data_IF_930936348049
#
_entry.id   IF_930936348049
#
_cell.length_a   1.000
_cell.length_b   1.000
_cell.length_c   1.000
_cell.angle_alpha   90.00
_cell.angle_beta   90.00
_cell.angle_gamma   90.00
#
_symmetry.space_group_name_H-M   'P 1'
#
loop_
_entity.id
_entity.type
_entity.pdbx_description
1 polymer ?
#
# COMPACT_ATOMS: atom_id res chain seq x y z
N UNK A 1 9.30 -0.95 -1.48
CA UNK A 1 7.78 -1.88 -1.36
C UNK A 1 8.15 -3.21 -1.72
N UNK A 2 7.36 -4.08 -1.47
CA UNK A 2 7.19 -5.58 -1.71
C UNK A 2 5.57 -5.63 -2.29
N UNK A 3 5.55 -6.08 -3.09
CA UNK A 3 4.01 -6.31 -3.77
C UNK A 3 3.73 -7.17 -4.53
N UNK A 4 2.52 -8.52 -3.96
CA UNK A 4 2.85 -9.48 -4.35
C UNK A 4 1.20 -9.39 -5.80
N UNK A 5 2.56 -9.31 -7.00
CA UNK A 5 1.62 -8.73 -7.99
C UNK A 5 0.17 -9.59 -8.64
N UNK A 6 -0.83 -8.91 -8.52
CA UNK A 6 -2.19 -9.44 -9.16
C UNK A 6 -2.84 -9.59 -7.82
N UNK A 7 -2.66 -9.76 -6.86
CA UNK A 7 -3.32 -9.98 -5.46
C UNK A 7 -4.54 -9.10 -5.59
N UNK A 8 -4.62 -8.29 -5.89
CA UNK A 8 -5.62 -7.19 -5.74
C UNK A 8 -6.69 -7.88 -5.97
N UNK A 9 -6.51 -8.74 -7.36
CA UNK A 9 -7.71 -9.73 -7.81
C UNK A 9 -8.42 -10.87 -7.23
N UNK A 10 -7.92 -10.72 -5.68
CA UNK A 10 -8.69 -11.82 -5.12
C UNK A 10 -10.09 -11.30 -4.51
N UNK A 11 -9.79 -10.12 -3.96
CA UNK A 11 -11.30 -9.25 -3.09
C UNK A 11 -10.68 -9.43 -1.98
N UNK A 12 -11.37 -9.38 -0.48
CA UNK A 12 -11.32 -9.29 0.81
C UNK A 12 -10.38 -10.41 0.95
N UNK A 13 -9.37 -10.31 2.17
CA UNK A 13 -7.93 -11.16 2.17
C UNK A 13 -8.52 -10.77 4.13
N UNK A 14 -8.95 -11.79 4.37
CA UNK A 14 -8.46 -11.93 6.13
C UNK A 14 -7.13 -11.79 6.51
N UNK A 15 -6.59 -10.66 7.55
CA UNK A 15 -5.57 -10.17 8.27
C UNK A 15 -4.46 -11.64 8.45
N UNK A 16 -4.91 -12.63 8.81
CA UNK A 16 -4.20 -13.74 9.33
C UNK A 16 -3.96 -14.97 8.07
N UNK A 17 -4.56 -14.42 6.80
CA UNK A 17 -3.97 -15.03 6.14
C UNK A 17 -3.09 -14.42 4.20
N UNK A 18 -3.15 -13.18 5.29
CA UNK A 18 -2.38 -12.57 4.14
C UNK A 18 -1.01 -12.81 3.71
N UNK A 19 -0.09 -13.33 4.47
CA UNK A 19 1.26 -13.62 4.39
C UNK A 19 1.20 -15.09 3.36
N UNK A 20 0.35 -15.46 4.26
CA UNK A 20 0.36 -17.35 3.19
C UNK A 20 -0.34 -16.89 1.95
N UNK A 21 -1.18 -15.73 1.70
CA UNK A 21 -2.39 -15.84 0.12
C UNK A 21 -1.00 -15.44 -0.75
N UNK A 22 -0.11 -14.45 -0.08
CA UNK A 22 0.58 -13.66 -1.14
C UNK A 22 1.81 -14.12 -1.56
N UNK A 23 2.42 -15.79 -0.88
CA UNK A 23 3.48 -16.64 -1.39
C UNK A 23 3.02 -17.32 -2.47
N UNK A 24 1.21 -16.98 -2.89
CA UNK A 24 0.86 -17.50 -4.19
C UNK A 24 0.98 -17.13 -5.54
N UNK A 25 1.75 -15.47 -5.36
CA UNK A 25 1.62 -14.45 -6.57
C UNK A 25 3.41 -14.03 -6.79
N UNK A 26 3.55 -13.70 -7.73
CA UNK A 26 4.62 -12.65 -7.90
C UNK A 26 5.10 -11.47 -7.11
N UNK A 27 6.61 -11.57 -6.19
CA UNK A 27 6.70 -10.85 -5.69
C UNK A 27 7.58 -9.49 -6.60
N UNK A 28 7.30 -8.16 -6.63
CA UNK A 28 8.03 -7.45 -7.15
C UNK A 28 8.55 -6.02 -6.18
N UNK A 29 10.38 -5.90 -6.13
CA UNK A 29 10.60 -4.33 -5.51
C UNK A 29 10.04 -3.25 -6.53
N UNK A 30 8.96 -2.43 -5.84
CA UNK A 30 9.17 -0.65 -6.11
C UNK A 30 10.06 -0.19 -5.29
N UNK A 31 10.94 0.05 -6.20
CA UNK A 31 12.29 1.06 -5.76
C UNK A 31 11.72 2.71 -6.43
N UNK A 32 11.65 3.57 -5.66
CA UNK A 32 11.13 4.87 -5.57
C UNK A 32 12.61 6.03 -4.70
N UNK A 33 12.71 7.04 -5.34
CA UNK A 33 13.27 8.50 -5.06
C UNK A 33 12.05 9.09 -4.38
N UNK A 34 12.81 10.45 -3.90
CA UNK A 34 11.83 11.62 -3.51
C UNK A 34 11.09 11.87 -4.66
N UNK A 35 9.94 12.30 -4.44
CA UNK A 35 9.18 12.76 -6.22
C UNK A 35 9.19 11.28 -6.95
N UNK A 36 9.14 10.51 -6.97
CA UNK A 36 8.46 9.10 -7.30
C UNK A 36 6.93 9.00 -7.43
N UNK A 37 6.14 8.49 -7.79
CA UNK A 37 4.87 8.13 -7.63
C UNK A 37 4.67 6.59 -7.63
N UNK A 38 3.60 5.86 -7.12
CA UNK A 38 3.11 4.52 -7.59
C UNK A 38 1.54 4.74 -7.27
N UNK A 39 1.39 4.41 -8.24
CA UNK A 39 -0.30 3.70 -8.67
C UNK A 39 -0.56 2.70 -8.97
N UNK A 40 -1.18 2.00 -7.62
CA UNK A 40 -1.98 0.67 -7.61
C UNK A 40 -2.88 0.21 -6.81
N UNK A 41 -4.02 -0.70 -7.66
CA UNK A 41 -5.35 -1.21 -6.48
C UNK A 41 -4.84 -1.27 -5.16
N UNK A 42 -5.39 -0.20 -4.33
CA UNK A 42 -5.62 -0.51 -2.71
C UNK A 42 -5.79 -1.97 -2.13
N UNK A 43 -6.20 -2.48 -3.14
CA UNK A 43 -6.69 -4.09 -2.42
C UNK A 43 -5.00 -4.88 -2.67
N UNK A 44 -4.22 -4.46 -3.16
CA UNK A 44 -2.90 -5.06 -3.67
C UNK A 44 -2.42 -5.49 -1.95
N UNK A 45 -1.36 -7.10 -1.55
CA UNK A 45 -1.42 -7.07 -1.02
C UNK A 45 0.43 -6.31 -0.96
N UNK A 46 0.88 -5.98 0.12
CA UNK A 46 2.03 -5.55 0.18
C UNK A 46 2.85 -5.45 1.43
N UNK A 47 4.39 -4.95 1.31
CA UNK A 47 4.76 -5.30 3.16
C UNK A 47 6.17 -4.21 2.57
N UNK A 48 6.13 -3.62 3.52
CA UNK A 48 7.70 -2.69 3.51
C UNK A 48 8.42 -3.47 5.08
N UNK A 49 9.86 -3.54 4.74
CA UNK A 49 10.72 -3.24 5.71
C UNK A 49 10.61 -2.43 7.10
N UNK A 50 11.24 -2.59 8.10
CA UNK A 50 11.19 -1.68 8.92
C UNK A 50 12.31 -0.69 8.15
N UNK A 51 12.28 0.83 8.82
CA UNK A 51 13.40 1.44 8.37
C UNK A 51 14.46 1.28 9.19
N UNK A 52 15.78 1.61 8.41
CA UNK A 52 17.02 1.13 9.38
C UNK A 52 17.46 2.56 10.47
N UNK A 53 17.93 2.00 11.14
CA UNK A 53 18.02 3.06 12.29
C UNK A 53 18.79 4.08 11.32
N UNK A 54 18.44 5.49 12.25
CA UNK A 54 19.17 6.38 11.61
C UNK A 54 18.68 7.17 10.56
N UNK A 55 17.83 6.62 9.86
CA UNK A 55 16.98 6.89 8.35
C UNK A 55 15.44 7.53 8.65
N UNK A 56 14.65 8.46 7.80
CA UNK A 56 13.36 8.31 7.90
C UNK A 56 13.18 7.92 6.85
N UNK A 57 11.51 7.01 6.28
CA UNK A 57 11.27 6.83 5.22
C UNK A 57 9.47 7.68 5.37
N UNK A 58 10.06 8.98 4.65
CA UNK A 58 8.14 9.54 4.62
C UNK A 58 7.37 9.04 3.30
N UNK A 59 6.15 8.89 3.47
CA UNK A 59 5.43 8.43 2.07
C UNK A 59 4.10 9.47 2.47
N UNK A 60 3.97 9.60 1.00
CA UNK A 60 1.70 10.26 1.30
C UNK A 60 1.62 9.38 0.36
N UNK A 61 0.67 8.94 1.45
CA UNK A 61 0.14 7.89 0.25
C UNK A 61 -1.72 8.87 0.33
N UNK A 62 -2.17 8.61 -1.06
CA UNK A 62 -3.50 9.41 -1.61
C UNK A 62 -4.56 7.71 -2.08
N UNK A 63 -5.52 7.68 -1.62
CA UNK A 63 -6.26 6.40 -2.16
C UNK A 63 -7.50 7.70 -2.56
N UNK A 64 -7.58 6.69 -3.94
CA UNK A 64 -8.80 7.49 -4.92
C UNK A 64 -9.96 6.85 -4.53
N UNK A 65 -11.29 6.86 -4.94
CA UNK A 65 -12.49 6.65 -5.27
C UNK A 65 -13.10 6.93 -6.23
N UNK A 66 -13.69 5.83 -7.03
CA UNK A 66 -14.34 6.62 -8.26
C UNK A 66 -16.31 6.98 -7.91
N UNK A 67 -16.42 6.54 -6.43
CA UNK A 67 -17.22 7.17 -5.73
C UNK A 67 -17.74 8.55 -5.00
N UNK A 68 -18.20 9.36 -5.34
CA UNK A 68 -18.39 10.39 -4.20
C UNK A 68 -18.32 10.12 -2.52
N UNK A 69 -17.01 10.61 -2.46
CA UNK A 69 -16.76 10.68 -1.02
C UNK A 69 -17.74 11.22 -0.10
N UNK A 70 -18.08 11.26 1.52
CA UNK A 70 -18.90 11.48 1.91
C UNK A 70 -18.33 13.54 2.17
N UNK A 71 -18.71 14.17 2.87
CA UNK A 71 -18.34 15.47 2.71
C UNK A 71 -17.55 15.68 3.87
N UNK A 72 -16.66 16.72 3.90
CA UNK A 72 -15.65 16.99 5.04
C UNK A 72 -14.19 16.34 5.42
N UNK A 73 -13.52 16.30 5.34
CA UNK A 73 -12.30 15.58 6.53
C UNK A 73 -12.08 16.72 7.06
N UNK A 74 -12.51 16.37 8.35
CA UNK A 74 -12.25 17.15 9.47
C UNK A 74 -10.77 16.81 10.34
N UNK A 75 -9.70 17.45 9.91
CA UNK A 75 -8.37 17.21 10.08
C UNK A 75 -8.81 17.37 12.11
N UNK A 76 -7.95 16.62 12.66
CA UNK A 76 -7.45 16.83 13.94
C UNK A 76 -6.42 17.67 13.84
N UNK A 77 -6.38 18.85 14.19
CA UNK A 77 -5.55 19.92 13.98
C UNK A 77 -4.28 19.69 14.18
N UNK A 78 -3.01 20.09 13.64
CA UNK A 78 -1.61 20.18 14.03
C UNK A 78 -1.13 20.28 15.05
#
# INVERSE_FOLDING_TARGET
MLIAAGSHRIGRVPAARAAELAAGFPVHACLAEAGDGWIYHTPILHASDAARPGRRRRVLQVDYTGQDLPAGLEWLGI
#
